data_IF_318175585172
#
_entry.id   IF_318175585172
#
_cell.length_a   1.000
_cell.length_b   1.000
_cell.length_c   1.000
_cell.angle_alpha   90.00
_cell.angle_beta   90.00
_cell.angle_gamma   90.00
#
_symmetry.space_group_name_H-M   'P 1'
#
loop_
_entity.id
_entity.type
_entity.pdbx_description
1 polymer ?
#
# COMPACT_ATOMS: atom_id res chain seq x y z
N UNK A 1 18.14 5.48 0.50
CA UNK A 1 16.88 5.96 -0.34
C UNK A 1 15.96 5.22 -1.38
N UNK A 2 15.43 4.48 -1.44
CA UNK A 2 15.12 4.12 -2.33
C UNK A 2 13.91 3.40 -2.54
N UNK A 3 12.62 4.66 -3.20
CA UNK A 3 11.29 3.88 -3.33
C UNK A 3 11.06 2.74 -3.80
N UNK A 4 10.58 1.73 -2.93
CA UNK A 4 9.89 0.43 -3.69
C UNK A 4 8.83 0.49 -4.52
N UNK A 5 8.43 0.08 -5.67
CA UNK A 5 7.27 0.33 -6.33
C UNK A 5 7.08 -1.40 -6.89
N UNK A 6 4.94 -1.62 -6.83
CA UNK A 6 4.77 -2.78 -7.15
C UNK A 6 3.14 -2.43 -7.87
N UNK A 7 2.97 -3.30 -8.47
CA UNK A 7 1.07 -3.70 -8.89
C UNK A 7 0.75 -4.53 -7.99
N UNK A 8 -0.64 -4.32 -7.39
CA UNK A 8 -1.62 -4.91 -7.00
C UNK A 8 -2.61 -5.35 -7.82
N UNK A 9 -3.46 -5.94 -7.24
CA UNK A 9 -5.27 -5.92 -7.45
C UNK A 9 -5.80 -5.36 -6.12
N UNK A 10 -6.52 -4.50 -5.99
CA UNK A 10 -7.46 -4.26 -5.08
C UNK A 10 -8.88 -5.08 -5.52
N UNK A 11 -9.79 -5.45 -4.38
CA UNK A 11 -11.26 -5.95 -4.50
C UNK A 11 -12.21 -4.97 -4.21
N UNK A 12 -12.82 -4.53 -4.68
CA UNK A 12 -14.10 -3.92 -4.42
C UNK A 12 -15.36 -4.89 -4.90
N UNK A 13 -15.60 -5.58 -3.66
CA UNK A 13 -16.92 -6.39 -4.07
C UNK A 13 -16.63 -7.33 -4.46
N UNK A 14 -17.03 -7.27 -6.22
CA UNK A 14 -17.01 -8.44 -7.23
C UNK A 14 -15.87 -8.23 -8.33
N UNK A 15 -15.55 -6.39 -8.14
CA UNK A 15 -14.59 -5.73 -9.25
C UNK A 15 -13.14 -5.55 -8.76
N UNK A 16 -12.18 -5.61 -9.53
CA UNK A 16 -10.60 -5.73 -9.61
C UNK A 16 -10.80 -4.55 -9.88
N UNK A 17 -9.77 -3.61 -9.21
CA UNK A 17 -8.98 -2.29 -9.79
C UNK A 17 -7.09 -2.40 -9.50
N UNK A 18 -6.51 -2.38 -10.73
CA UNK A 18 -5.38 -1.92 -10.68
C UNK A 18 -4.74 -1.08 -9.57
N UNK A 19 -4.11 -0.98 -8.34
CA UNK A 19 -3.24 -0.36 -7.41
C UNK A 19 -1.95 -0.24 -7.86
N UNK A 20 -1.25 0.78 -7.28
CA UNK A 20 -0.34 1.20 -7.24
C UNK A 20 0.63 1.22 -5.76
N UNK A 21 1.26 0.55 -5.08
CA UNK A 21 1.92 0.10 -3.77
C UNK A 21 3.34 0.99 -4.46
N UNK A 22 3.67 1.96 -3.15
CA UNK A 22 4.79 2.19 -2.91
C UNK A 22 5.55 2.17 -1.63
N UNK A 23 6.94 1.62 -1.31
CA UNK A 23 7.35 1.72 0.00
C UNK A 23 8.46 2.15 0.13
N UNK A 24 8.70 2.66 1.30
CA UNK A 24 9.78 3.34 1.65
C UNK A 24 10.51 2.67 3.19
N UNK A 25 12.03 2.42 3.13
CA UNK A 25 12.73 2.23 4.41
C UNK A 25 13.49 3.17 4.90
N UNK A 26 13.35 3.83 5.81
CA UNK A 26 14.29 4.44 6.75
C UNK A 26 15.03 3.90 7.96
N UNK A 27 15.88 4.62 8.70
CA UNK A 27 16.95 4.23 9.33
C UNK A 27 16.19 4.40 11.15
N UNK A 28 14.99 4.85 11.01
CA UNK A 28 14.16 4.78 12.48
C UNK A 28 14.14 3.24 13.08
N UNK A 29 13.27 4.00 14.17
CA UNK A 29 12.57 2.61 15.08
C UNK A 29 11.97 1.38 14.13
N UNK A 30 12.20 0.21 14.70
CA UNK A 30 11.55 -0.87 14.06
C UNK A 30 10.02 -0.50 14.31
N UNK A 31 9.65 -0.32 13.13
CA UNK A 31 7.89 -0.18 12.77
C UNK A 31 7.45 -0.13 10.90
N UNK A 32 5.83 -0.46 11.05
CA UNK A 32 5.27 -0.52 9.81
C UNK A 32 4.50 0.80 10.03
N UNK A 33 4.31 1.83 9.08
CA UNK A 33 3.14 2.50 8.88
C UNK A 33 2.86 2.37 7.41
N UNK A 34 1.14 2.49 7.63
CA UNK A 34 0.70 1.85 6.26
C UNK A 34 -0.09 3.45 6.44
N UNK A 35 -0.13 3.68 4.90
CA UNK A 35 -1.12 4.81 4.57
C UNK A 35 -1.14 4.96 3.33
N UNK A 36 -2.42 5.99 3.10
CA UNK A 36 -3.10 5.45 2.21
C UNK A 36 -5.26 5.22 2.54
N UNK A 37 -6.00 4.95 1.70
CA UNK A 37 -6.84 4.46 1.84
C UNK A 37 -6.90 2.53 2.33
N UNK A 38 -6.61 2.40 3.64
CA UNK A 38 -7.47 0.86 3.94
C UNK A 38 -9.14 1.17 4.18
N UNK A 39 -9.56 0.53 3.32
CA UNK A 39 -10.88 0.46 3.60
C UNK A 39 -11.14 0.44 4.48
N UNK A 40 -11.96 1.35 5.30
CA UNK A 40 -12.43 1.36 6.32
C UNK A 40 -13.72 1.02 6.68
N UNK A 41 -14.66 0.53 5.46
CA UNK A 41 -15.94 0.48 5.36
C UNK A 41 -16.87 0.60 3.73
N UNK A 42 -16.23 0.29 2.86
CA UNK A 42 -16.74 0.47 1.24
C UNK A 42 -17.29 -0.85 0.82
#
# INVERSE_FOLDING_TARGET
MSLGRAFAVAVRGLDGEIVEIEADITSGLPGVHLVGLPDAAL
#
